data_IF_607225203414
#
_entry.id   IF_607225203414
#
_cell.length_a   1.000
_cell.length_b   1.000
_cell.length_c   1.000
_cell.angle_alpha   90.00
_cell.angle_beta   90.00
_cell.angle_gamma   90.00
#
_symmetry.space_group_name_H-M   'P 1'
#
loop_
_entity.id
_entity.type
_entity.pdbx_description
1 polymer ?
#
# COMPACT_ATOMS: atom_id res chain seq x y z
N UNK A 1 64.39 23.72 33.73
CA UNK A 1 63.54 24.43 32.51
C UNK A 1 63.29 23.15 31.29
N UNK A 2 62.43 22.18 31.70
CA UNK A 2 61.71 21.05 30.40
C UNK A 2 60.27 21.53 31.51
N UNK A 3 59.22 21.05 30.30
CA UNK A 3 57.82 21.10 30.99
C UNK A 3 57.51 22.36 30.23
N UNK A 4 57.03 22.39 28.82
CA UNK A 4 56.28 22.98 27.93
C UNK A 4 56.18 22.87 26.45
N UNK A 5 57.12 22.12 25.86
CA UNK A 5 56.22 21.54 24.58
C UNK A 5 55.80 20.28 24.23
N UNK A 6 55.19 19.58 25.34
CA UNK A 6 54.63 18.17 24.87
C UNK A 6 53.25 18.01 25.22
N UNK A 7 52.06 18.99 25.47
CA UNK A 7 51.40 19.10 25.39
C UNK A 7 50.22 20.04 24.68
N UNK A 8 50.62 19.87 23.30
CA UNK A 8 50.17 20.54 21.92
C UNK A 8 50.11 19.93 21.17
N UNK A 9 50.16 18.36 20.72
CA UNK A 9 50.44 17.32 19.69
C UNK A 9 49.71 15.99 19.71
N UNK A 10 48.29 16.49 20.93
CA UNK A 10 47.78 15.30 21.00
C UNK A 10 46.26 15.88 21.01
N UNK A 11 45.62 16.96 20.61
CA UNK A 11 44.29 17.29 20.14
C UNK A 11 44.32 18.24 18.52
N UNK A 12 45.13 17.78 17.62
CA UNK A 12 44.69 18.08 16.42
C UNK A 12 45.21 16.60 15.50
N UNK A 13 44.47 15.36 16.04
CA UNK A 13 44.47 14.27 15.53
C UNK A 13 43.37 13.66 15.78
N UNK A 14 42.47 14.05 16.23
CA UNK A 14 40.84 13.79 16.05
C UNK A 14 39.47 14.66 15.71
N UNK A 15 39.71 14.77 15.05
CA UNK A 15 39.16 15.61 13.95
C UNK A 15 39.03 15.03 12.07
N UNK A 16 39.61 14.00 11.40
CA UNK A 16 40.32 13.69 10.49
C UNK A 16 40.00 12.32 10.25
N UNK A 17 39.24 11.50 10.43
CA UNK A 17 38.66 9.92 10.36
C UNK A 17 37.50 9.48 10.55
N UNK A 18 36.45 10.31 10.09
CA UNK A 18 34.66 10.05 9.69
C UNK A 18 34.11 10.71 9.03
N UNK A 19 34.51 10.78 8.21
CA UNK A 19 33.90 11.56 6.53
C UNK A 19 34.41 10.97 5.45
N UNK A 20 34.71 10.13 5.57
CA UNK A 20 33.85 9.53 3.80
C UNK A 20 32.17 8.91 3.96
N UNK A 21 31.56 9.88 4.13
CA UNK A 21 30.02 9.78 3.45
C UNK A 21 30.06 10.40 2.05
N UNK A 22 29.87 9.71 1.64
CA UNK A 22 29.40 9.78 -0.18
C UNK A 22 28.57 10.77 -0.19
N UNK A 23 28.63 11.97 0.15
CA UNK A 23 27.85 13.24 -0.29
C UNK A 23 27.89 13.66 -1.71
N UNK A 24 27.23 12.72 -2.39
CA UNK A 24 26.84 13.09 -3.47
C UNK A 24 25.92 14.44 -3.62
N UNK A 25 27.16 15.51 -4.15
CA UNK A 25 26.98 16.75 -3.80
C UNK A 25 26.33 16.93 -5.58
N UNK A 26 25.00 17.33 -4.92
CA UNK A 26 24.16 17.36 -6.35
C UNK A 26 24.10 18.63 -6.72
N UNK A 27 24.56 18.74 -8.16
CA UNK A 27 25.16 19.98 -8.78
C UNK A 27 23.95 21.04 -8.56
N UNK A 28 24.25 22.16 -8.76
CA UNK A 28 23.38 23.42 -8.61
C UNK A 28 22.68 23.07 -9.79
N UNK A 29 22.83 22.53 -10.91
CA UNK A 29 21.79 22.43 -12.10
C UNK A 29 20.89 21.19 -11.27
N UNK A 30 21.07 19.96 -10.60
CA UNK A 30 20.22 18.82 -9.87
C UNK A 30 19.72 19.80 -8.82
N UNK A 31 19.52 20.76 -8.33
CA UNK A 31 19.14 21.34 -7.51
C UNK A 31 17.92 22.58 -7.97
N UNK A 32 18.35 23.03 -9.25
CA UNK A 32 17.44 23.98 -9.84
C UNK A 32 16.70 22.93 -10.30
N UNK A 33 16.47 21.71 -11.31
CA UNK A 33 15.68 21.10 -12.01
C UNK A 33 14.89 20.74 -11.06
N UNK A 34 15.41 20.45 -9.84
CA UNK A 34 14.28 19.31 -8.56
C UNK A 34 13.30 20.45 -8.60
N UNK A 35 13.81 21.77 -8.29
CA UNK A 35 12.80 23.07 -7.85
C UNK A 35 11.41 23.29 -8.69
N UNK A 36 12.00 23.31 -10.17
CA UNK A 36 11.12 23.18 -11.36
C UNK A 36 10.24 22.16 -11.18
N UNK A 37 10.57 21.23 -11.00
CA UNK A 37 9.54 20.29 -11.22
C UNK A 37 8.89 19.85 -9.83
N UNK A 38 9.06 20.44 -8.60
CA UNK A 38 8.54 20.39 -7.54
C UNK A 38 7.37 21.82 -8.27
N UNK A 39 7.97 23.09 -8.69
CA UNK A 39 7.20 24.16 -8.90
C UNK A 39 6.07 23.44 -9.87
N UNK A 40 6.23 22.81 -10.84
CA UNK A 40 5.14 21.95 -11.98
C UNK A 40 4.22 21.05 -11.44
N UNK A 41 4.98 20.14 -10.22
CA UNK A 41 3.64 19.64 -9.44
C UNK A 41 2.80 20.92 -9.21
N UNK A 42 3.38 21.45 -7.97
CA UNK A 42 2.40 22.67 -7.20
C UNK A 42 1.48 23.20 -7.86
N UNK A 43 1.98 23.56 -8.98
CA UNK A 43 0.89 24.57 -9.84
C UNK A 43 0.13 23.43 -10.67
N UNK A 44 -0.24 21.98 -11.32
CA UNK A 44 -1.11 21.41 -11.30
C UNK A 44 -1.94 21.23 -10.32
N UNK A 45 -1.21 20.69 -8.99
CA UNK A 45 -2.19 20.43 -8.16
C UNK A 45 -2.97 21.51 -7.49
N UNK A 46 -2.29 22.84 -7.45
CA UNK A 46 -3.34 23.88 -7.35
C UNK A 46 -4.44 23.88 -8.00
N UNK A 47 -4.26 24.13 -9.61
CA UNK A 47 -5.19 24.12 -10.90
C UNK A 47 -6.73 22.93 -10.30
N UNK A 48 -5.94 22.12 -9.95
CA UNK A 48 -7.06 20.77 -9.65
C UNK A 48 -7.85 21.09 -8.42
N UNK A 49 -6.92 21.83 -7.07
CA UNK A 49 -8.04 21.74 -6.08
C UNK A 49 -9.03 23.23 -6.00
N UNK A 50 -8.00 24.09 -7.03
CA UNK A 50 -9.09 25.17 -7.56
C UNK A 50 -10.39 24.95 -8.28
N UNK A 51 -10.68 23.54 -8.93
CA UNK A 51 -11.56 23.42 -10.01
C UNK A 51 -11.96 22.01 -9.37
N UNK A 52 -12.14 21.98 -8.22
CA UNK A 52 -12.24 20.48 -7.86
C UNK A 52 -13.14 19.85 -9.07
N UNK A 53 -14.30 20.63 -8.45
CA UNK A 53 -15.82 20.02 -9.11
C UNK A 53 -16.09 19.88 -10.47
N UNK A 54 -15.27 20.94 -11.30
CA UNK A 54 -15.34 20.80 -12.69
C UNK A 54 -14.69 20.00 -13.14
N UNK A 55 -13.15 19.78 -12.89
CA UNK A 55 -12.06 18.33 -12.68
C UNK A 55 -13.06 17.29 -13.01
N UNK A 56 -13.75 16.92 -11.53
CA UNK A 56 -14.12 15.99 -11.21
C UNK A 56 -15.52 15.39 -12.31
N UNK A 57 -15.71 16.55 -12.44
CA UNK A 57 -17.30 16.42 -13.70
C UNK A 57 -16.58 16.05 -15.04
N UNK A 58 -16.05 16.48 -15.54
CA UNK A 58 -15.07 16.29 -16.91
C UNK A 58 -14.52 14.99 -17.02
N UNK A 59 -14.09 14.74 -15.66
CA UNK A 59 -13.20 12.76 -15.57
C UNK A 59 -14.84 12.34 -15.96
N UNK A 60 -15.68 12.82 -14.69
CA UNK A 60 -17.14 11.80 -15.09
C UNK A 60 -17.56 11.29 -16.65
N UNK A 61 -17.78 12.91 -17.27
CA UNK A 61 -18.31 13.17 -18.37
C UNK A 61 -17.32 12.38 -19.87
N UNK A 62 -15.97 11.91 -19.55
CA UNK A 62 -15.19 11.17 -19.97
C UNK A 62 -15.53 9.75 -20.24
N UNK A 63 -16.06 9.59 -18.73
CA UNK A 63 -16.02 8.08 -18.75
C UNK A 63 -17.81 7.36 -19.58
N UNK A 64 -18.38 8.54 -19.10
CA UNK A 64 -19.94 8.27 -19.65
C UNK A 64 -19.57 8.19 -20.96
N UNK A 65 -18.87 9.27 -21.99
CA UNK A 65 -18.54 8.94 -23.24
C UNK A 65 -18.26 7.70 -23.32
N UNK A 66 -16.76 7.04 -23.45
CA UNK A 66 -16.47 5.95 -23.49
C UNK A 66 -17.10 4.44 -23.10
N UNK A 67 -18.17 4.74 -22.22
CA UNK A 67 -19.07 3.51 -21.83
C UNK A 67 -20.61 3.70 -22.97
N UNK A 68 -20.54 4.57 -23.81
CA UNK A 68 -21.62 5.09 -24.69
C UNK A 68 -22.94 5.38 -23.94
N UNK A 69 -22.59 6.09 -22.62
CA UNK A 69 -23.93 6.36 -21.82
C UNK A 69 -23.78 8.07 -21.33
N UNK A 70 -25.11 8.35 -20.93
CA UNK A 70 -25.26 9.60 -20.77
C UNK A 70 -24.96 9.38 -18.83
N UNK A 71 -24.94 8.69 -18.51
CA UNK A 71 -25.41 8.20 -16.74
C UNK A 71 -23.56 9.19 -16.33
N UNK A 72 -24.01 9.99 -14.75
CA UNK A 72 -23.53 10.24 -14.07
C UNK A 72 -23.00 9.08 -12.79
N UNK A 73 -21.79 8.79 -13.21
CA UNK A 73 -21.18 7.67 -12.32
C UNK A 73 -20.82 8.19 -10.55
N UNK A 74 -20.57 9.29 -10.87
CA UNK A 74 -20.31 9.79 -9.29
C UNK A 74 -21.09 11.07 -8.66
N UNK A 75 -22.61 11.15 -9.05
CA UNK A 75 -23.32 12.15 -8.97
C UNK A 75 -23.54 12.76 -7.79
N UNK A 76 -23.16 14.10 -7.63
CA UNK A 76 -23.17 14.89 -6.22
C UNK A 76 -21.71 14.35 -5.13
N UNK A 77 -20.57 13.67 -6.26
CA UNK A 77 -19.42 13.92 -5.28
C UNK A 77 -18.37 13.98 -6.53
N UNK A 78 -18.74 15.06 -7.43
CA UNK A 78 -17.82 15.54 -8.51
C UNK A 78 -16.51 16.45 -8.02
N UNK A 79 -16.45 16.93 -6.48
CA UNK A 79 -15.40 17.47 -5.73
C UNK A 79 -14.87 16.63 -5.29
N UNK A 80 -15.41 15.55 -4.35
CA UNK A 80 -14.64 14.28 -3.98
C UNK A 80 -13.56 13.79 -4.93
N UNK A 81 -14.04 13.23 -6.05
CA UNK A 81 -13.50 12.56 -7.12
C UNK A 81 -12.54 13.18 -7.96
N UNK A 82 -13.07 15.01 -7.92
CA UNK A 82 -12.15 14.98 -8.74
C UNK A 82 -10.42 15.55 -7.70
N UNK A 83 -10.66 16.09 -6.76
CA UNK A 83 -9.43 15.74 -5.26
C UNK A 83 -9.21 14.19 -5.38
N UNK A 84 -9.93 13.25 -5.44
CA UNK A 84 -9.19 11.90 -5.07
C UNK A 84 -8.07 11.53 -6.25
N UNK A 85 -8.72 12.24 -8.31
CA UNK A 85 -7.90 12.04 -8.98
C UNK A 85 -6.52 12.74 -8.90
N UNK A 86 -7.11 14.06 -8.63
CA UNK A 86 -5.66 15.11 -8.53
C UNK A 86 -4.33 14.02 -7.35
N UNK A 87 -5.03 13.85 -6.42
CA UNK A 87 -3.98 13.40 -5.22
C UNK A 87 -3.34 12.17 -6.00
N UNK A 88 -4.05 11.27 -7.06
CA UNK A 88 -3.45 10.16 -7.86
C UNK A 88 -2.30 10.70 -8.95
N UNK A 89 -2.86 11.57 -9.25
CA UNK A 89 -2.21 12.50 -10.47
C UNK A 89 -1.16 12.83 -9.96
N UNK A 90 -0.82 13.56 -9.00
CA UNK A 90 0.58 14.11 -7.71
C UNK A 90 0.83 12.88 -7.42
N UNK A 91 0.72 11.95 -6.63
CA UNK A 91 1.43 10.72 -6.37
C UNK A 91 2.28 10.19 -7.53
N UNK A 92 1.66 10.15 -8.80
CA UNK A 92 2.57 9.91 -9.97
C UNK A 92 3.25 10.66 -10.79
N UNK A 93 3.60 11.66 -10.60
CA UNK A 93 4.56 13.22 -10.90
C UNK A 93 5.57 13.05 -9.76
N UNK A 94 5.75 12.71 -8.79
CA UNK A 94 6.22 12.61 -7.90
C UNK A 94 7.68 11.42 -8.27
N UNK A 95 9.09 11.87 -8.45
CA UNK A 95 10.11 10.94 -9.11
C UNK A 95 11.29 10.86 -7.95
N UNK A 96 10.60 11.01 -6.81
CA UNK A 96 11.73 11.32 -5.11
C UNK A 96 12.39 10.17 -5.39
N UNK A 97 12.40 9.82 -3.70
CA UNK A 97 13.48 8.88 -3.53
C UNK A 97 13.09 7.02 -3.67
N UNK A 98 11.50 6.98 -4.14
CA UNK A 98 11.20 5.72 -4.81
C UNK A 98 10.12 6.14 -6.20
N UNK A 99 9.42 5.23 -6.90
CA UNK A 99 7.82 5.05 -7.62
C UNK A 99 6.95 5.24 -6.82
N UNK A 100 6.25 6.14 -6.53
CA UNK A 100 5.05 5.98 -5.57
C UNK A 100 3.94 5.04 -6.11
N UNK A 101 2.90 4.44 -5.71
CA UNK A 101 1.75 3.70 -6.24
C UNK A 101 0.63 5.11 -5.73
N UNK A 102 -0.68 4.13 -6.28
CA UNK A 102 -1.42 5.27 -6.00
C UNK A 102 -2.37 4.95 -4.67
N UNK A 103 -2.33 4.00 -4.24
CA UNK A 103 -2.32 3.37 -2.87
C UNK A 103 -1.32 3.38 -1.67
N UNK A 104 -0.23 4.16 -2.08
CA UNK A 104 0.95 4.11 -1.44
C UNK A 104 0.65 4.66 0.08
N UNK A 105 -0.34 5.26 0.77
CA UNK A 105 -0.21 5.89 2.09
C UNK A 105 -1.28 4.71 2.58
N UNK A 106 -2.01 4.00 1.81
CA UNK A 106 -2.91 2.88 2.30
C UNK A 106 -1.64 1.56 2.74
N UNK A 107 -1.02 1.40 1.88
CA UNK A 107 0.44 0.34 2.06
C UNK A 107 1.25 0.36 2.80
N UNK A 108 1.59 1.73 3.37
CA UNK A 108 2.32 2.19 4.33
C UNK A 108 1.88 2.37 5.54
N UNK A 109 0.71 2.31 5.72
CA UNK A 109 -0.15 2.46 6.86
C UNK A 109 -0.09 0.89 7.39
N UNK A 110 -0.56 0.21 5.96
CA UNK A 110 -0.96 -1.44 6.75
C UNK A 110 0.86 -1.87 7.14
N UNK A 111 1.45 -1.92 6.42
CA UNK A 111 2.70 -2.18 6.96
C UNK A 111 3.41 -1.55 8.40
N UNK A 112 3.13 -0.37 8.56
CA UNK A 112 3.23 0.24 9.97
C UNK A 112 2.84 -0.42 11.05
N UNK A 113 1.91 -0.76 11.16
CA UNK A 113 0.82 -1.13 11.41
C UNK A 113 1.05 -2.59 12.01
N UNK A 114 1.36 -3.68 10.75
CA UNK A 114 1.72 -5.13 10.64
C UNK A 114 2.88 -5.32 11.62
N UNK A 115 4.26 -4.45 11.09
CA UNK A 115 5.27 -4.37 11.96
C UNK A 115 5.07 -3.71 12.96
N UNK A 116 4.23 -2.94 13.74
CA UNK A 116 4.16 -2.33 15.00
C UNK A 116 3.62 -3.93 15.52
N UNK A 117 2.83 -4.82 15.00
CA UNK A 117 2.03 -5.69 16.24
C UNK A 117 3.32 -7.08 15.75
N UNK A 118 3.75 -7.11 14.70
CA UNK A 118 5.24 -8.09 14.48
C UNK A 118 6.12 -8.03 15.80
N UNK A 119 6.83 -6.82 15.94
CA UNK A 119 8.05 -6.10 16.75
C UNK A 119 7.50 -6.61 18.54
N UNK A 120 6.43 -6.21 18.90
CA UNK A 120 5.84 -6.28 19.98
C UNK A 120 4.97 -7.74 20.29
N UNK A 121 4.91 -8.47 19.58
CA UNK A 121 4.22 -9.70 19.55
C UNK A 121 2.71 -9.92 19.95
N UNK A 122 2.33 -9.11 19.30
CA UNK A 122 0.84 -8.69 18.99
C UNK A 122 0.24 -9.38 18.14
N UNK A 123 0.49 -10.10 16.73
CA UNK A 123 0.10 -10.37 15.71
C UNK A 123 -1.51 -11.12 16.26
N UNK A 124 -1.38 -11.72 17.10
CA UNK A 124 -2.53 -13.10 17.14
C UNK A 124 -3.86 -11.89 18.05
N UNK A 125 -3.12 -10.73 18.89
CA UNK A 125 -4.24 -9.70 19.32
C UNK A 125 -5.23 -8.85 17.89
N UNK A 126 -3.91 -8.92 17.36
CA UNK A 126 -4.48 -7.69 15.87
C UNK A 126 -5.36 -8.52 14.93
N UNK A 127 -4.83 -10.09 15.33
CA UNK A 127 -5.86 -10.62 14.32
C UNK A 127 -7.22 -10.64 14.58
N UNK A 128 -7.38 -11.43 15.87
CA UNK A 128 -8.55 -11.11 16.86
C UNK A 128 -9.33 -10.16 16.52
N UNK A 129 -8.59 -9.12 16.78
CA UNK A 129 -9.41 -7.46 16.53
C UNK A 129 -9.50 -7.57 15.47
N UNK A 130 -9.07 -7.96 14.08
CA UNK A 130 -9.62 -7.55 12.65
C UNK A 130 -10.68 -8.98 12.72
N UNK A 131 -10.80 -9.88 13.08
CA UNK A 131 -12.25 -10.77 13.16
C UNK A 131 -12.93 -10.45 13.54
N UNK A 132 -13.00 -9.57 14.81
CA UNK A 132 -13.79 -9.43 15.88
C UNK A 132 -14.73 -7.80 14.78
N UNK A 133 -13.99 -7.52 14.42
CA UNK A 133 -14.75 -5.82 13.53
C UNK A 133 -15.96 -6.14 12.25
N UNK A 134 -15.26 -7.80 12.30
CA UNK A 134 -15.96 -8.56 10.82
C UNK A 134 -17.00 -9.78 10.99
N UNK A 135 -17.01 -9.97 12.76
CA UNK A 135 -17.66 -11.05 12.86
C UNK A 135 -18.92 -11.27 12.32
N UNK A 136 -19.75 -9.72 12.38
CA UNK A 136 -21.22 -9.97 12.07
C UNK A 136 -21.28 -10.11 10.76
N UNK A 137 -20.12 -9.62 9.63
CA UNK A 137 -20.65 -8.74 8.50
C UNK A 137 -20.29 -10.70 8.02
N UNK A 138 -19.47 -11.40 8.66
CA UNK A 138 -19.23 -12.64 8.00
C UNK A 138 -20.23 -13.90 8.17
N UNK A 139 -20.64 -13.89 9.96
CA UNK A 139 -21.38 -14.17 10.09
C UNK A 139 -23.42 -14.09 8.66
N UNK A 140 -23.68 -13.24 8.28
CA UNK A 140 -24.52 -13.27 7.33
C UNK A 140 -24.08 -13.91 5.97
N UNK A 141 -22.79 -13.63 6.01
CA UNK A 141 -21.75 -14.55 4.48
C UNK A 141 -22.09 -16.20 5.02
N UNK A 142 -22.16 -17.03 6.22
CA UNK A 142 -22.04 -18.07 6.34
C UNK A 142 -23.20 -18.68 6.00
N UNK A 143 -24.01 -17.54 6.60
CA UNK A 143 -26.03 -17.80 6.57
C UNK A 143 -25.79 -18.15 4.90
N UNK A 144 -25.63 -17.17 4.22
CA UNK A 144 -25.73 -17.31 2.68
C UNK A 144 -25.53 -18.28 1.78
N UNK A 145 -24.27 -18.50 2.73
CA UNK A 145 -23.12 -19.63 1.95
C UNK A 145 -24.03 -20.96 1.92
N UNK A 146 -24.23 -21.09 3.36
CA UNK A 146 -24.80 -22.68 3.49
C UNK A 146 -26.53 -22.66 2.93
N UNK A 147 -27.69 -21.60 2.97
CA UNK A 147 -28.47 -21.47 1.87
C UNK A 147 -28.33 -22.08 0.94
N UNK A 148 -27.45 -21.22 -0.12
CA UNK A 148 -27.23 -21.67 -1.23
C UNK A 148 -26.32 -22.34 -1.97
N UNK A 149 -25.29 -23.18 -1.17
CA UNK A 149 -24.05 -23.96 -1.71
C UNK A 149 -22.97 -22.57 -2.76
N UNK A 150 -23.59 -21.65 -2.43
CA UNK A 150 -22.37 -20.49 -3.91
C UNK A 150 -21.60 -20.41 -2.64
N UNK A 151 -20.25 -20.73 -3.02
CA UNK A 151 -19.07 -20.70 -2.65
C UNK A 151 -18.29 -18.98 -2.73
N UNK A 152 -18.62 -18.06 -4.03
CA UNK A 152 -18.34 -17.24 -4.61
C UNK A 152 -18.84 -15.92 -4.23
N UNK A 153 -19.36 -16.40 -2.91
CA UNK A 153 -19.88 -15.20 -1.73
C UNK A 153 -18.92 -15.39 -1.38
N UNK A 154 -18.12 -16.35 -0.75
CA UNK A 154 -16.50 -16.24 0.23
C UNK A 154 -15.67 -15.13 -0.26
N UNK A 155 -15.66 -15.31 -1.55
CA UNK A 155 -14.40 -14.74 -2.33
C UNK A 155 -14.97 -13.08 -2.75
N UNK A 156 -16.35 -13.25 -2.64
CA UNK A 156 -17.02 -11.62 -2.27
C UNK A 156 -16.93 -10.86 -1.31
N UNK A 157 -16.53 -11.58 -0.36
CA UNK A 157 -16.25 -10.66 1.48
C UNK A 157 -14.73 -10.17 1.31
N UNK A 158 -13.58 -10.67 0.23
CA UNK A 158 -12.57 -10.42 0.15
C UNK A 158 -12.70 -9.47 -1.01
N UNK A 159 -13.06 -9.72 -1.59
CA UNK A 159 -12.44 -9.03 -3.20
C UNK A 159 -13.45 -7.98 -3.55
N UNK A 160 -14.55 -8.17 -3.40
CA UNK A 160 -15.55 -6.70 -3.54
C UNK A 160 -15.39 -5.94 -2.35
N UNK A 161 -15.42 -5.52 -1.46
CA UNK A 161 -14.78 -4.56 -0.55
C UNK A 161 -14.03 -3.79 -1.19
N UNK A 162 -14.09 -2.03 -1.06
CA UNK A 162 -13.13 -1.11 -2.29
C UNK A 162 -11.83 -1.58 -1.10
N UNK A 163 -12.04 -1.89 -0.06
CA UNK A 163 -10.33 -2.17 0.91
C UNK A 163 -9.64 -3.06 0.21
N UNK A 164 -9.81 -4.21 -0.20
CA UNK A 164 -8.97 -5.27 -1.34
C UNK A 164 -8.68 -4.50 -2.48
N UNK A 165 -9.68 -3.89 -3.03
CA UNK A 165 -9.28 -2.70 -4.56
C UNK A 165 -8.24 -2.19 -4.54
N UNK A 166 -8.58 -1.51 -3.60
CA UNK A 166 -7.65 -0.37 -3.31
C UNK A 166 -6.30 -0.85 -2.68
N UNK A 167 -5.91 -1.93 -2.06
CA UNK A 167 -4.90 -2.43 -1.35
C UNK A 167 -4.31 -3.03 -2.94
N UNK A 168 -5.07 -3.74 -3.59
CA UNK A 168 -4.04 -4.49 -4.64
C UNK A 168 -4.13 -3.28 -5.68
N UNK A 169 -4.99 -2.22 -6.36
CA UNK A 169 -5.19 -1.20 -6.91
C UNK A 169 -3.83 -0.70 -8.36
N UNK A 170 -2.46 -1.03 -7.91
CA UNK A 170 -1.42 -0.70 -8.15
C UNK A 170 -0.95 -1.42 -9.00
N UNK A 171 -0.96 -3.25 -8.99
CA UNK A 171 -0.54 -3.83 -9.60
C UNK A 171 -1.50 -5.11 -10.19
N UNK A 172 -2.77 -4.69 -9.57
CA UNK A 172 -4.33 -5.05 -9.94
C UNK A 172 -4.41 -6.78 -9.54
N UNK A 173 -5.20 -7.77 -9.84
CA UNK A 173 -5.41 -8.74 -9.58
C UNK A 173 -6.60 -9.39 -10.68
N UNK A 174 -6.34 -10.43 -10.81
CA UNK A 174 -7.46 -11.40 -11.42
C UNK A 174 -8.17 -11.90 -10.32
N UNK A 175 -9.99 -12.40 -10.97
CA UNK A 175 -10.48 -13.14 -10.51
C UNK A 175 -11.18 -14.37 -11.72
N UNK A 176 -11.15 -15.35 -11.21
CA UNK A 176 -11.78 -16.53 -12.44
C UNK A 176 -12.62 -17.29 -11.51
N UNK A 177 -14.04 -18.70 -11.45
CA UNK A 177 -14.71 -18.93 -10.59
C UNK A 177 -13.75 -19.71 -9.81
N UNK A 178 -14.11 -19.51 -8.54
CA UNK A 178 -13.46 -20.46 -7.09
C UNK A 178 -12.08 -19.53 -6.89
N UNK A 179 -10.85 -19.04 -7.43
CA UNK A 179 -10.10 -18.62 -7.68
C UNK A 179 -10.00 -16.83 -7.35
N UNK A 180 -9.12 -16.16 -7.19
CA UNK A 180 -8.48 -15.33 -6.94
C UNK A 180 -6.90 -15.02 -7.08
N UNK A 181 -5.69 -14.32 -7.66
CA UNK A 181 -4.57 -13.78 -7.63
C UNK A 181 -4.79 -12.47 -7.47
N UNK A 182 -3.45 -11.93 -7.14
CA UNK A 182 -2.99 -10.51 -7.07
C UNK A 182 -1.53 -10.30 -6.23
N UNK A 183 -0.61 -9.93 -6.98
CA UNK A 183 0.87 -9.87 -6.37
C UNK A 183 0.62 -8.83 -5.28
N UNK A 184 1.59 -9.09 -3.97
CA UNK A 184 1.88 -8.24 -2.92
C UNK A 184 2.20 -7.00 -3.22
N UNK A 185 0.96 -6.12 -1.95
CA UNK A 185 1.51 -4.58 -2.67
C UNK A 185 2.38 -3.73 -2.03
N UNK A 186 2.98 -4.91 -0.71
CA UNK A 186 4.18 -4.30 -0.34
C UNK A 186 5.66 -3.85 -0.61
N UNK A 187 6.18 -5.16 -2.20
CA UNK A 187 7.14 -5.01 -2.52
C UNK A 187 7.87 -3.56 -2.81
N UNK A 188 7.61 -2.36 -3.52
CA UNK A 188 7.74 -1.03 -3.50
C UNK A 188 7.57 0.21 -2.44
N UNK A 189 6.93 -0.04 -1.42
CA UNK A 189 7.30 0.19 0.17
C UNK A 189 8.18 -0.68 0.48
N UNK A 190 8.54 -1.68 0.92
CA UNK A 190 9.36 -2.17 1.83
C UNK A 190 10.92 -2.12 0.98
N UNK A 191 10.78 -2.09 0.01
CA UNK A 191 12.27 -2.16 -1.10
C UNK A 191 12.85 -0.74 -1.49
N UNK A 192 11.88 0.13 -0.74
CA UNK A 192 11.93 1.98 -0.76
C UNK A 192 13.57 2.18 -0.16
N UNK A 193 14.62 2.61 -0.52
CA UNK A 193 16.11 2.68 -0.13
C UNK A 193 16.19 2.94 2.04
N UNK A 194 15.56 3.94 1.86
CA UNK A 194 15.89 4.76 3.52
C UNK A 194 14.62 4.27 4.28
N UNK A 195 13.13 3.30 3.88
CA UNK A 195 12.36 2.30 4.80
C UNK A 195 12.73 1.07 5.16
N UNK A 196 13.85 0.56 3.32
CA UNK A 196 14.50 -0.64 3.53
C UNK A 196 15.51 -1.09 5.09
N UNK A 197 16.15 -0.34 5.41
CA UNK A 197 17.36 0.54 6.44
C UNK A 197 16.52 0.05 7.55
N UNK A 198 14.97 0.71 7.85
CA UNK A 198 14.47 0.48 9.39
C UNK A 198 13.47 -0.27 9.10
N UNK A 199 13.17 -0.91 8.58
CA UNK A 199 12.05 -2.19 8.62
C UNK A 199 12.50 -2.96 9.03
N UNK A 200 11.45 -3.86 10.06
CA UNK A 200 12.19 -5.10 10.56
C UNK A 200 11.09 -6.43 10.36
N UNK A 201 10.29 -6.28 9.06
CA UNK A 201 9.19 -7.45 8.60
C UNK A 201 9.26 -7.22 6.87
N UNK A 202 9.47 -8.14 6.64
CA UNK A 202 9.81 -8.69 4.70
C UNK A 202 8.66 -8.98 4.76
N UNK A 203 8.14 -9.11 3.18
CA UNK A 203 7.26 -9.48 2.37
C UNK A 203 6.60 -10.81 2.83
N UNK A 204 7.38 -11.70 2.54
CA UNK A 204 7.18 -13.01 2.58
C UNK A 204 6.93 -13.33 4.05
N UNK A 205 7.38 -12.69 5.31
CA UNK A 205 6.55 -12.34 6.86
C UNK A 205 5.52 -11.83 6.85
N UNK A 206 5.00 -11.11 5.71
CA UNK A 206 3.42 -10.42 6.31
C UNK A 206 2.92 -11.43 5.18
N UNK A 207 3.10 -12.12 4.23
CA UNK A 207 2.59 -13.03 3.92
C UNK A 207 2.29 -13.95 4.67
N UNK A 208 3.46 -14.82 5.48
CA UNK A 208 3.20 -15.87 6.34
C UNK A 208 2.83 -16.09 7.63
N UNK A 209 3.13 -14.90 8.35
CA UNK A 209 2.16 -14.63 9.78
C UNK A 209 0.84 -13.22 9.69
N UNK A 210 0.82 -12.30 8.56
CA UNK A 210 -0.57 -11.92 8.40
C UNK A 210 -1.38 -12.33 7.45
N UNK A 211 -1.11 -12.10 6.29
CA UNK A 211 -2.25 -12.85 5.03
C UNK A 211 -2.81 -14.10 5.27
N UNK A 212 -2.22 -14.82 5.37
CA UNK A 212 -2.47 -16.41 5.60
C UNK A 212 -3.20 -16.63 6.21
N UNK A 213 -2.89 -16.59 7.93
CA UNK A 213 -3.69 -16.83 9.22
C UNK A 213 -4.92 -15.97 9.08
N UNK A 214 -4.77 -15.24 8.82
CA UNK A 214 -5.81 -14.04 8.41
C UNK A 214 -6.74 -14.23 7.29
N UNK A 215 -6.32 -14.66 6.36
CA UNK A 215 -7.82 -15.18 5.30
C UNK A 215 -8.22 -16.37 5.79
N UNK A 216 -7.23 -17.67 6.16
CA UNK A 216 -7.75 -18.73 6.77
C UNK A 216 -8.99 -18.73 8.13
N UNK A 217 -8.66 -17.98 9.01
CA UNK A 217 -9.39 -17.27 9.82
C UNK A 217 -10.85 -17.14 9.44
N UNK A 218 -10.39 -15.75 7.90
CA UNK A 218 -11.90 -15.47 7.30
C UNK A 218 -12.40 -17.04 6.57
N UNK A 219 -12.38 -17.38 6.46
CA UNK A 219 -12.85 -19.06 6.11
C UNK A 219 -13.49 -19.80 7.14
N UNK A 220 -13.10 -19.75 8.36
CA UNK A 220 -13.41 -20.00 9.55
C UNK A 220 -15.18 -19.33 9.18
N UNK A 221 -14.97 -17.96 9.84
CA UNK A 221 -16.21 -17.41 10.05
C UNK A 221 -16.83 -17.73 8.91
N UNK A 222 -16.97 -17.70 7.74
CA UNK A 222 -17.42 -18.04 6.55
C UNK A 222 -17.92 -18.93 6.42
N UNK A 223 -17.54 -20.22 7.04
CA UNK A 223 -18.00 -21.51 6.79
C UNK A 223 -17.40 -22.22 5.43
N UNK A 224 -16.11 -21.58 4.96
CA UNK A 224 -15.10 -22.20 4.30
C UNK A 224 -14.00 -22.40 4.30
N UNK A 225 -13.24 -23.17 3.15
CA UNK A 225 -11.76 -23.70 3.47
C UNK A 225 -11.66 -22.30 2.38
N UNK A 226 -10.38 -21.63 2.98
CA UNK A 226 -9.26 -21.29 1.80
C UNK A 226 -8.25 -21.64 1.61
N UNK A 227 -7.85 -21.80 0.17
CA UNK A 227 -6.29 -22.52 -0.31
C UNK A 227 -5.69 -21.34 -0.15
N UNK A 228 -4.08 -20.76 0.50
CA UNK A 228 -3.55 -19.80 -0.09
C UNK A 228 -2.22 -20.49 -0.46
N UNK A 229 -1.64 -19.98 -1.67
CA UNK A 229 -0.39 -20.00 -1.90
C UNK A 229 0.48 -20.24 -1.14
N UNK A 230 1.39 -20.54 -1.27
CA UNK A 230 2.99 -20.57 -0.42
C UNK A 230 3.66 -19.18 -1.20
N UNK A 231 4.98 -18.81 -0.61
CA UNK A 231 5.67 -17.70 -0.73
C UNK A 231 5.86 -17.60 -2.18
N UNK A 232 5.95 -16.98 -2.85
CA UNK A 232 7.44 -16.76 -3.39
C UNK A 232 8.35 -15.73 -3.76
N UNK A 233 9.40 -15.14 -3.86
CA UNK A 233 10.24 -14.34 -3.66
C UNK A 233 10.18 -13.54 -5.19
N UNK A 234 10.27 -14.20 -6.09
CA UNK A 234 10.33 -13.98 -7.63
C UNK A 234 8.84 -12.84 -8.34
N UNK A 235 8.16 -14.02 -8.08
CA UNK A 235 6.77 -13.63 -8.15
C UNK A 235 5.60 -12.81 -7.47
N UNK A 236 6.03 -13.25 -5.92
CA UNK A 236 5.75 -12.00 -5.52
C UNK A 236 3.84 -12.31 -5.63
N UNK A 237 3.22 -13.44 -5.85
CA UNK A 237 1.66 -13.89 -6.52
C UNK A 237 1.42 -15.22 -5.33
N UNK A 238 0.25 -13.94 -5.13
CA UNK A 238 -0.47 -14.56 -4.17
C UNK A 238 -2.02 -14.92 -4.72
N UNK A 239 -1.95 -16.63 -4.59
CA UNK A 239 -3.28 -16.91 -5.03
C UNK A 239 -4.26 -17.77 -3.91
N UNK A 240 -5.60 -17.29 -3.88
CA UNK A 240 -6.32 -18.08 -3.21
C UNK A 240 -7.03 -18.60 -3.96
N UNK A 241 -7.86 -19.89 -3.41
CA UNK A 241 -8.93 -20.57 -3.94
C UNK A 241 -9.68 -21.03 -3.00
N UNK A 242 -11.05 -20.97 -3.25
CA UNK A 242 -12.36 -21.53 -2.29
C UNK A 242 -12.60 -22.76 -2.21
N UNK A 243 -12.75 -23.40 -1.37
CA UNK A 243 -13.29 -24.82 -1.12
C UNK A 243 -14.61 -25.19 -0.13
N UNK A 244 -15.20 -25.90 -0.49
CA UNK A 244 -16.47 -26.61 0.85
C UNK A 244 -15.22 -26.92 1.85
N UNK A 245 -15.48 -26.47 3.11
CA UNK A 245 -15.30 -27.36 3.96
C UNK A 245 -15.31 -28.57 4.38
N UNK A 246 -14.63 -29.62 4.33
CA UNK A 246 -15.02 -31.08 4.48
C UNK A 246 -15.87 -31.14 5.73
#
# INVERSE_FOLDING_TARGET
MASNFQIKLSLIVFSAVFASATTVIASDDDAARRAEEQARIKAVEDTVLANEEEFGQALSDLVAAEMGTDDSFIQGREAEFGRAVGNILRTYQFTGSYEHQANDALVKSEVSWIEFAYEYDMLDEALESDLESKRILFSRGKKKIAETGDLEIALNFLTLSPCFRDLTVAEGFTRVPGRISYVSPYGRSLSSGTLKETRKITERQIHELWTMPRIKAYGDLLGVEFQISEWDDKERLIVISVMPTS
#
